data_IF_372481408971
#
_entry.id   IF_372481408971
#
_cell.length_a   1.000
_cell.length_b   1.000
_cell.length_c   1.000
_cell.angle_alpha   90.00
_cell.angle_beta   90.00
_cell.angle_gamma   90.00
#
_symmetry.space_group_name_H-M   'P 1'
#
loop_
_entity.id
_entity.type
_entity.pdbx_description
1 polymer ?
#
# COMPACT_ATOMS: atom_id res chain seq x y z
N UNK A 1 8.58 20.23 5.21
CA UNK A 1 8.56 19.95 3.34
C UNK A 1 9.56 19.10 3.63
N UNK A 2 9.64 17.49 4.20
CA UNK A 2 10.93 16.87 3.92
C UNK A 2 10.66 16.12 1.78
N UNK A 3 10.98 16.89 1.31
CA UNK A 3 11.69 16.11 0.53
C UNK A 3 12.41 14.97 0.57
N UNK A 4 11.78 13.42 0.40
CA UNK A 4 12.42 12.99 0.32
C UNK A 4 12.90 12.42 -1.45
N UNK A 5 14.10 12.91 -1.29
CA UNK A 5 14.94 12.88 -2.22
C UNK A 5 15.70 11.42 -2.74
N UNK A 6 14.34 10.65 -3.66
CA UNK A 6 14.68 9.63 -4.69
C UNK A 6 16.26 10.11 -5.98
N UNK A 7 16.56 9.45 -5.77
CA UNK A 7 17.95 9.53 -6.79
C UNK A 7 17.40 9.35 -8.15
N UNK A 8 16.05 9.57 -8.30
CA UNK A 8 15.02 8.99 -9.52
C UNK A 8 14.15 7.46 -9.51
N UNK A 9 14.72 7.04 -8.80
CA UNK A 9 14.10 5.33 -8.64
C UNK A 9 12.97 5.74 -7.28
N UNK A 10 11.90 5.21 -8.28
CA UNK A 10 11.02 4.55 -6.72
C UNK A 10 11.17 3.15 -5.98
N UNK A 11 10.60 3.34 -5.04
CA UNK A 11 10.37 2.48 -3.85
C UNK A 11 9.65 1.47 -4.33
N UNK A 12 9.70 0.24 -4.63
CA UNK A 12 8.43 -0.48 -4.96
C UNK A 12 8.63 -1.48 -3.24
N UNK A 13 7.32 -1.52 -2.86
CA UNK A 13 6.81 -2.24 -1.71
C UNK A 13 5.61 -3.51 -2.05
N UNK A 14 6.40 -4.82 -1.67
CA UNK A 14 5.24 -5.91 -1.68
C UNK A 14 5.53 -6.38 -0.41
N UNK A 15 4.40 -7.07 -0.23
CA UNK A 15 4.41 -8.56 1.47
C UNK A 15 5.04 -9.62 0.91
N UNK A 16 5.84 -10.10 1.83
CA UNK A 16 6.68 -11.24 1.58
C UNK A 16 5.52 -12.91 1.21
N UNK A 17 4.77 -12.46 0.96
CA UNK A 17 3.62 -13.87 0.56
C UNK A 17 4.53 -14.52 0.00
N UNK A 18 4.15 -15.80 -0.28
CA UNK A 18 4.91 -17.43 -1.21
C UNK A 18 4.96 -17.20 -2.02
N UNK A 19 3.52 -16.57 -3.04
CA UNK A 19 3.98 -16.38 -4.33
C UNK A 19 4.82 -15.32 -4.57
N UNK A 20 4.96 -13.95 -3.63
CA UNK A 20 5.86 -13.07 -3.74
C UNK A 20 7.41 -13.02 -3.67
N UNK A 21 7.49 -13.91 -3.09
CA UNK A 21 9.07 -14.89 -2.38
C UNK A 21 9.06 -15.63 -3.45
N UNK A 22 8.76 -15.93 -4.67
CA UNK A 22 8.60 -17.14 -5.17
C UNK A 22 10.32 -16.75 -6.20
N UNK A 23 11.15 -17.79 -6.49
CA UNK A 23 12.17 -17.31 -7.37
C UNK A 23 12.22 -17.33 -8.58
N UNK A 24 10.92 -17.31 -9.41
CA UNK A 24 10.06 -16.36 -10.59
C UNK A 24 9.90 -14.65 -10.53
N UNK A 25 9.19 -14.34 -9.06
CA UNK A 25 9.37 -13.02 -8.78
C UNK A 25 10.30 -12.33 -8.45
N UNK A 26 11.08 -13.16 -7.70
CA UNK A 26 12.59 -12.31 -7.22
C UNK A 26 13.60 -12.16 -8.51
N UNK A 27 13.27 -13.05 -9.16
CA UNK A 27 14.45 -13.16 -10.90
C UNK A 27 13.87 -11.84 -11.42
N UNK A 28 12.21 -11.73 -11.52
CA UNK A 28 11.98 -10.82 -12.04
C UNK A 28 12.25 -9.28 -11.66
N UNK A 29 12.29 -9.11 -10.14
CA UNK A 29 12.83 -7.95 -9.48
C UNK A 29 14.36 -7.33 -9.64
N UNK A 30 14.83 -8.57 -9.61
CA UNK A 30 16.79 -7.99 -10.09
C UNK A 30 16.50 -8.51 -11.54
N UNK A 31 15.79 -8.41 -12.45
CA UNK A 31 15.91 -8.04 -14.17
C UNK A 31 15.55 -6.67 -13.64
N UNK A 32 14.86 -6.01 -13.41
CA UNK A 32 14.06 -4.53 -12.92
C UNK A 32 14.52 -3.86 -12.26
N UNK A 33 16.04 -3.76 -11.49
CA UNK A 33 16.56 -2.81 -10.49
C UNK A 33 17.06 -1.92 -10.98
N UNK A 34 17.56 -1.54 -12.18
CA UNK A 34 17.35 -0.09 -12.94
C UNK A 34 16.18 0.48 -12.85
N UNK A 35 15.09 0.29 -12.62
CA UNK A 35 13.64 0.72 -12.82
C UNK A 35 13.15 0.87 -11.65
N UNK A 36 13.23 0.40 -10.59
CA UNK A 36 12.86 0.72 -9.40
C UNK A 36 14.05 0.09 -8.41
N UNK A 37 13.94 0.66 -6.99
CA UNK A 37 14.19 -0.47 -5.66
C UNK A 37 13.64 -1.07 -5.42
N UNK A 38 13.64 -1.88 -4.60
CA UNK A 38 12.87 -2.86 -4.10
C UNK A 38 12.78 -3.16 -2.73
N UNK A 39 11.91 -2.43 -1.76
CA UNK A 39 11.52 -2.21 -0.61
C UNK A 39 11.64 -3.60 0.08
N UNK A 40 13.07 -3.55 1.42
CA UNK A 40 12.84 -4.93 2.03
C UNK A 40 11.97 -5.09 3.15
N UNK A 41 10.71 -5.53 2.82
CA UNK A 41 9.64 -5.15 3.93
C UNK A 41 9.65 -6.61 5.14
N UNK A 42 9.42 -6.19 6.59
CA UNK A 42 9.19 -7.22 7.52
C UNK A 42 8.56 -7.84 7.72
N UNK A 43 8.68 -9.73 7.54
CA UNK A 43 7.09 -10.30 7.52
C UNK A 43 5.95 -10.01 8.72
N UNK A 44 4.97 -10.50 8.18
CA UNK A 44 3.83 -10.30 8.97
C UNK A 44 3.62 -9.13 9.37
N UNK A 45 3.94 -7.86 8.72
CA UNK A 45 3.70 -6.93 9.43
C UNK A 45 2.57 -5.93 8.37
N UNK A 46 1.38 -6.27 8.81
CA UNK A 46 0.63 -6.09 7.63
C UNK A 46 0.21 -4.06 7.99
N UNK A 47 0.02 -3.79 9.50
CA UNK A 47 -0.57 -2.58 10.29
C UNK A 47 0.83 -1.38 9.62
N UNK A 48 1.66 -1.78 9.13
CA UNK A 48 3.15 -1.17 8.31
C UNK A 48 2.75 -0.68 6.73
N UNK A 49 1.27 -1.93 6.28
CA UNK A 49 1.23 -1.87 4.70
C UNK A 49 -0.05 -0.59 4.31
N UNK A 50 0.30 0.43 3.94
CA UNK A 50 -0.68 1.54 4.01
C UNK A 50 -1.76 0.83 2.74
N UNK A 51 -1.42 0.20 2.06
CA UNK A 51 -2.28 -0.35 1.01
C UNK A 51 -4.14 -0.81 1.65
N UNK A 52 -3.57 -1.17 2.77
CA UNK A 52 -4.69 -1.36 3.78
C UNK A 52 -5.76 -0.13 4.15
N UNK A 53 -5.13 0.75 5.07
CA UNK A 53 -5.91 1.85 4.48
C UNK A 53 -6.28 2.59 3.59
N UNK A 54 -5.65 2.22 2.08
CA UNK A 54 -6.56 2.57 1.36
C UNK A 54 -7.39 1.66 0.63
N UNK A 55 -7.37 0.25 1.11
CA UNK A 55 -8.63 -0.49 1.14
C UNK A 55 -9.98 0.06 1.83
N UNK A 56 -9.65 0.24 3.38
CA UNK A 56 -10.82 0.59 3.92
C UNK A 56 -11.34 2.09 3.89
N UNK A 57 -10.05 2.31 3.17
CA UNK A 57 -11.55 3.78 2.67
C UNK A 57 -11.87 3.93 1.38
N UNK A 58 -11.86 2.98 0.48
CA UNK A 58 -12.59 2.42 -0.81
C UNK A 58 -14.01 2.12 -0.14
N UNK A 59 -13.77 0.73 0.59
CA UNK A 59 -14.91 0.32 0.87
C UNK A 59 -15.41 1.20 1.81
N UNK A 60 -15.54 1.79 2.38
CA UNK A 60 -16.00 3.07 3.50
C UNK A 60 -17.16 3.67 2.28
N UNK A 61 -16.26 4.02 1.33
CA UNK A 61 -17.46 4.93 0.37
C UNK A 61 -18.47 3.72 -0.67
N UNK A 62 -17.99 2.60 -0.80
CA UNK A 62 -18.78 1.81 -1.51
C UNK A 62 -19.83 1.15 -0.81
N UNK A 63 -19.67 0.90 0.78
CA UNK A 63 -20.82 0.34 1.02
C UNK A 63 -21.62 1.28 1.73
N UNK A 64 -21.67 2.47 0.87
CA UNK A 64 -22.53 3.53 1.27
C UNK A 64 -23.35 4.27 0.41
N UNK A 65 -22.58 3.38 -1.15
CA UNK A 65 -23.48 3.61 -1.95
C UNK A 65 -24.67 2.72 -2.60
N UNK A 66 -25.32 3.75 -3.20
CA UNK A 66 -27.10 3.44 -3.54
C UNK A 66 -26.73 3.84 -4.85
N UNK A 67 -27.96 2.81 -5.84
CA UNK A 67 -27.87 0.91 -5.82
C UNK A 67 -26.65 0.58 -5.29
N UNK A 68 -26.57 -0.90 -4.59
CA UNK A 68 -25.34 -1.33 -4.44
C UNK A 68 -24.89 -2.17 -6.07
N UNK A 69 -23.64 -2.14 -5.99
CA UNK A 69 -23.25 -2.76 -7.11
C UNK A 69 -23.29 -4.74 -7.07
N UNK A 70 -23.93 -4.46 -8.38
CA UNK A 70 -24.67 -6.32 -8.57
C UNK A 70 -23.73 -7.16 -9.59
N UNK A 71 -23.14 -6.65 -10.40
CA UNK A 71 -22.20 -7.33 -10.98
C UNK A 71 -20.77 -6.88 -10.64
N UNK A 72 -19.84 -7.72 -11.04
CA UNK A 72 -18.23 -7.54 -10.68
C UNK A 72 -17.95 -6.46 -11.73
N UNK A 73 -18.59 -5.79 -13.05
CA UNK A 73 -18.03 -4.86 -13.45
C UNK A 73 -18.57 -3.70 -13.09
N UNK A 74 -19.82 -3.81 -12.22
CA UNK A 74 -20.53 -2.36 -11.39
C UNK A 74 -19.48 -2.09 -10.03
N UNK A 75 -19.09 -2.94 -9.38
CA UNK A 75 -18.23 -3.32 -8.50
C UNK A 75 -16.61 -2.51 -8.97
N UNK A 76 -16.16 -2.68 -9.65
CA UNK A 76 -15.28 -2.50 -10.31
C UNK A 76 -15.25 -1.09 -10.59
N UNK A 77 -16.70 -0.63 -11.72
CA UNK A 77 -16.50 1.02 -11.77
C UNK A 77 -16.70 1.80 -10.71
N UNK A 78 -17.64 1.47 -9.85
CA UNK A 78 -17.79 1.65 -8.55
C UNK A 78 -16.16 2.09 -7.87
N UNK A 79 -15.31 0.69 -7.33
CA UNK A 79 -14.40 1.29 -6.79
C UNK A 79 -13.32 2.22 -7.50
N UNK A 80 -13.36 2.35 -8.89
CA UNK A 80 -12.71 3.41 -9.84
C UNK A 80 -12.77 4.59 -9.22
N UNK A 81 -14.66 4.82 -8.95
CA UNK A 81 -14.75 5.91 -8.97
C UNK A 81 -14.99 6.42 -7.49
N UNK A 82 -14.62 6.07 -6.56
CA UNK A 82 -14.46 5.84 -5.61
C UNK A 82 -12.98 6.48 -4.92
N UNK A 83 -11.90 5.62 -5.40
CA UNK A 83 -10.74 6.18 -5.89
C UNK A 83 -10.51 7.39 -6.33
N UNK A 84 -11.12 7.90 -7.51
CA UNK A 84 -11.24 9.62 -7.68
C UNK A 84 -11.63 9.99 -7.11
N UNK A 85 -12.57 9.73 -5.99
CA UNK A 85 -13.23 10.71 -4.75
C UNK A 85 -12.32 10.85 -3.97
N UNK A 86 -11.05 10.21 -3.45
CA UNK A 86 -10.08 10.09 -2.61
C UNK A 86 -9.83 12.04 -2.85
N UNK A 87 -9.89 12.59 -1.30
CA UNK A 87 -9.11 14.02 -1.27
C UNK A 87 -7.71 13.88 -1.56
N UNK A 88 -7.44 15.45 -1.92
CA UNK A 88 -5.99 15.99 -2.54
C UNK A 88 -5.34 15.57 -1.20
N UNK A 89 -4.07 14.56 -1.88
CA UNK A 89 -2.96 14.32 -0.98
C UNK A 89 -3.15 13.24 -0.07
N UNK A 90 -4.67 12.64 -0.12
CA UNK A 90 -4.75 11.54 0.94
C UNK A 90 -3.65 10.45 0.94
N UNK A 91 -3.00 10.01 -0.26
CA UNK A 91 -2.16 8.91 -0.10
C UNK A 91 -0.94 9.43 0.11
N UNK A 92 -0.68 11.01 -0.23
CA UNK A 92 0.84 11.73 -0.08
C UNK A 92 0.58 11.60 2.06
N UNK A 93 -0.46 11.46 2.39
CA UNK A 93 -0.50 11.57 3.84
C UNK A 93 -0.16 10.01 4.58
N UNK A 94 -0.84 8.86 3.69
CA UNK A 94 -0.52 7.60 3.96
C UNK A 94 1.02 7.30 3.96
N UNK A 95 1.37 7.97 2.60
CA UNK A 95 3.23 7.88 2.66
C UNK A 95 3.61 8.63 3.86
N UNK A 96 3.62 9.35 4.17
CA UNK A 96 4.15 10.49 5.13
C UNK A 96 4.34 10.13 6.49
N UNK A 97 3.46 9.07 6.58
CA UNK A 97 2.93 8.46 8.08
C UNK A 97 3.52 7.36 8.08
N UNK A 98 4.23 6.69 7.39
CA UNK A 98 5.50 5.85 6.89
C UNK A 98 6.66 5.75 8.19
N UNK A 99 6.88 6.51 8.32
CA UNK A 99 8.06 6.76 9.41
C UNK A 99 7.97 6.67 11.02
N UNK A 100 7.08 7.18 10.91
CA UNK A 100 5.93 6.85 11.85
C UNK A 100 5.29 5.85 12.89
N UNK A 101 5.19 4.86 11.46
CA UNK A 101 4.97 3.62 11.60
C UNK A 101 5.48 2.56 12.10
N UNK A 102 6.96 2.56 11.02
CA UNK A 102 8.22 1.96 11.29
C UNK A 102 8.69 2.51 12.73
N UNK A 103 9.02 3.85 13.25
CA UNK A 103 8.68 3.90 14.52
C UNK A 103 8.21 3.10 16.35
N UNK A 104 6.49 3.41 15.44
CA UNK A 104 5.65 2.23 16.63
C UNK A 104 5.87 0.68 16.08
N UNK A 105 6.37 0.35 15.24
CA UNK A 105 6.46 -1.32 15.06
C UNK A 105 8.18 -1.60 15.79
N UNK A 106 8.72 -0.69 15.42
CA UNK A 106 10.11 -0.50 16.52
C UNK A 106 10.40 -1.35 17.82
N UNK A 107 9.05 0.28 18.15
CA UNK A 107 8.69 -0.04 20.01
C UNK A 107 7.75 -0.86 19.96
N UNK A 108 7.30 -1.54 19.20
CA UNK A 108 6.38 -2.55 19.94
C UNK A 108 7.14 -3.56 19.76
N UNK A 109 8.51 -3.88 19.37
CA UNK A 109 9.27 -5.03 18.97
C UNK A 109 9.20 -5.99 17.77
N UNK A 110 8.49 -5.64 16.60
CA UNK A 110 7.26 -6.26 15.81
C UNK A 110 6.58 -6.66 16.48
N UNK A 111 5.79 -6.55 17.58
CA UNK A 111 4.48 -6.42 17.70
C UNK A 111 3.24 -5.92 17.07
N UNK A 112 2.08 -6.36 17.53
CA UNK A 112 1.15 -5.86 16.68
C UNK A 112 1.41 -4.15 17.05
N UNK A 113 0.50 -3.41 16.86
CA UNK A 113 0.75 -1.42 16.28
C UNK A 113 -0.58 -1.06 16.54
N UNK A 114 -0.85 0.19 16.64
CA UNK A 114 -2.26 0.98 16.61
C UNK A 114 -2.82 1.13 14.86
N UNK A 115 -1.58 0.85 13.69
CA UNK A 115 -2.39 1.21 12.54
C UNK A 115 -2.46 -0.35 12.02
#
# INVERSE_FOLDING_TARGET
MSIVHSDGLGQFQLDNATPHASRVANKWLQEHSSDFRHFHWPPKSPDMNIIEDSWDALLLVDEKRSPLPRTSMDLLTALQDSRCEFPPGYLQTLIESMPHRFASLMRAHGGPTRY
#
